data_IF_746657547079
#
_entry.id   IF_746657547079
#
_cell.length_a   1.000
_cell.length_b   1.000
_cell.length_c   1.000
_cell.angle_alpha   90.00
_cell.angle_beta   90.00
_cell.angle_gamma   90.00
#
_symmetry.space_group_name_H-M   'P 1'
#
loop_
_entity.id
_entity.type
_entity.pdbx_description
1 polymer ?
#
# COMPACT_ATOMS: atom_id res chain seq x y z
N UNK A 1 17.21 2.13 -10.51
CA UNK A 1 15.84 1.04 -10.05
C UNK A 1 15.20 1.49 -8.96
N UNK A 2 14.11 1.91 -8.31
CA UNK A 2 13.49 2.46 -7.76
C UNK A 2 13.21 0.99 -6.54
N UNK A 3 14.08 0.98 -5.27
CA UNK A 3 13.98 -0.28 -4.37
C UNK A 3 12.35 0.40 -3.93
N UNK A 4 11.83 -0.68 -3.91
CA UNK A 4 10.27 -0.24 -3.00
C UNK A 4 10.55 -0.13 -2.03
N UNK A 5 10.87 -1.42 -1.55
CA UNK A 5 11.23 -1.69 0.22
C UNK A 5 12.47 -0.63 1.03
N UNK A 6 13.64 -0.06 0.46
CA UNK A 6 13.66 1.25 0.74
C UNK A 6 12.95 2.51 0.78
N UNK A 7 12.04 2.77 -0.55
CA UNK A 7 11.18 3.98 -0.39
C UNK A 7 10.05 3.83 0.63
N UNK A 8 9.20 2.07 0.75
CA UNK A 8 8.53 2.06 2.46
C UNK A 8 9.22 2.37 3.66
N UNK A 9 10.60 2.11 3.91
CA UNK A 9 11.56 2.53 4.92
C UNK A 9 11.19 3.54 4.75
N UNK A 10 11.63 4.44 3.81
CA UNK A 10 12.52 6.22 4.18
C UNK A 10 10.96 6.60 4.37
N UNK A 11 9.53 6.23 3.88
CA UNK A 11 8.45 7.22 4.15
C UNK A 11 7.80 6.68 5.43
N UNK A 12 7.97 5.89 5.90
CA UNK A 12 7.70 5.33 7.34
C UNK A 12 8.63 6.02 8.27
N UNK A 13 9.93 6.14 8.03
CA UNK A 13 10.50 6.98 9.04
C UNK A 13 10.80 8.32 8.94
N UNK A 14 10.63 9.12 7.86
CA UNK A 14 10.75 10.55 7.34
C UNK A 14 9.16 11.01 7.13
N UNK A 15 7.82 10.28 6.72
CA UNK A 15 6.80 10.81 6.31
C UNK A 15 5.42 10.09 7.53
N UNK A 16 4.42 10.17 7.01
CA UNK A 16 3.80 10.22 7.72
C UNK A 16 2.49 8.91 7.14
N UNK A 17 2.48 7.89 7.85
CA UNK A 17 2.13 6.49 7.44
C UNK A 17 1.57 5.84 8.37
N UNK A 18 -0.06 4.78 8.19
CA UNK A 18 -1.17 4.50 8.80
C UNK A 18 -0.83 2.84 8.44
N UNK A 19 -1.10 2.23 9.50
CA UNK A 19 -1.07 1.06 9.31
C UNK A 19 -2.33 0.06 9.64
N UNK A 20 -2.58 -0.95 8.58
CA UNK A 20 -3.90 -1.57 9.29
C UNK A 20 -4.77 -1.65 8.01
N UNK A 21 -5.39 -2.18 7.49
CA UNK A 21 -6.33 -2.45 6.17
C UNK A 21 -7.69 -1.03 6.47
N UNK A 22 -8.13 -1.64 8.19
CA UNK A 22 -9.12 -0.85 8.95
C UNK A 22 -8.73 1.25 8.56
N UNK A 23 -7.48 1.36 8.54
CA UNK A 23 -6.79 2.69 8.77
C UNK A 23 -6.81 2.51 7.30
N UNK A 24 -6.22 2.01 6.45
CA UNK A 24 -6.62 2.22 4.89
C UNK A 24 -7.58 2.71 4.18
N UNK A 25 -8.84 1.87 4.41
CA UNK A 25 -9.62 2.17 4.32
C UNK A 25 -10.68 3.50 4.76
N UNK A 26 -10.87 4.03 5.95
CA UNK A 26 -10.97 4.82 6.62
C UNK A 26 -10.21 6.62 5.42
N UNK A 27 -8.89 6.21 5.59
CA UNK A 27 -8.28 7.40 4.65
C UNK A 27 -8.45 6.92 3.29
N UNK A 28 -8.68 6.27 2.77
CA UNK A 28 -9.28 6.03 1.09
C UNK A 28 -10.52 6.83 1.18
N UNK A 29 -11.32 6.60 2.34
CA UNK A 29 -12.97 7.04 2.69
C UNK A 29 -13.06 8.84 2.67
N UNK A 30 -11.79 9.02 3.08
CA UNK A 30 -11.80 10.34 3.55
C UNK A 30 -10.77 10.98 2.39
N UNK A 31 -10.29 10.62 1.30
CA UNK A 31 -9.53 11.20 0.50
C UNK A 31 -8.35 11.84 1.09
N UNK A 32 -7.93 11.05 2.37
CA UNK A 32 -6.48 11.58 2.84
C UNK A 32 -5.02 10.87 2.68
N UNK A 33 -5.53 9.93 2.22
CA UNK A 33 -4.30 9.37 1.86
C UNK A 33 -3.52 9.30 0.29
N UNK A 34 -1.86 9.74 -0.19
CA UNK A 34 -1.89 9.34 -1.04
C UNK A 34 -1.66 8.64 -1.62
N UNK A 35 -1.24 7.54 -1.04
CA UNK A 35 -0.66 6.01 -1.51
C UNK A 35 -1.34 4.85 -0.62
N UNK A 36 -1.65 3.88 -0.73
CA UNK A 36 -1.99 2.62 -0.62
C UNK A 36 -1.26 1.33 -1.00
N UNK A 37 -0.88 1.25 0.11
CA UNK A 37 0.04 -0.31 -0.47
C UNK A 37 -0.42 -1.47 0.34
N UNK A 38 -1.13 -2.61 -0.40
CA UNK A 38 -1.24 -3.96 0.32
C UNK A 38 -0.51 -4.85 -0.32
N UNK A 39 -0.60 -5.56 0.74
CA UNK A 39 0.25 -6.88 1.05
C UNK A 39 -0.44 -8.03 -0.03
N UNK A 40 0.32 -8.77 -0.94
CA UNK A 40 -0.61 -9.91 -2.12
C UNK A 40 -1.16 -10.71 -1.15
N UNK A 41 -0.52 -11.14 0.10
CA UNK A 41 -1.65 -12.12 1.20
C UNK A 41 -2.96 -11.70 2.25
N UNK A 42 -3.19 -9.96 1.57
CA UNK A 42 -4.44 -9.27 2.24
C UNK A 42 -5.31 -10.19 1.85
N UNK A 43 -6.65 -10.79 2.72
CA UNK A 43 -7.78 -11.32 2.33
C UNK A 43 -8.71 -10.28 1.38
N UNK A 44 -9.39 -11.12 0.31
CA UNK A 44 -10.02 -10.68 -0.88
C UNK A 44 -11.00 -9.52 -0.85
N UNK A 45 -11.53 -9.98 0.06
CA UNK A 45 -12.92 -9.04 0.72
C UNK A 45 -12.13 -7.48 1.49
N UNK A 46 -11.33 -7.68 2.00
CA UNK A 46 -10.73 -6.34 2.61
C UNK A 46 -9.88 -5.49 1.39
N UNK A 47 -9.29 -6.47 0.27
CA UNK A 47 -8.20 -5.89 -0.55
C UNK A 47 -9.42 -5.40 -1.80
N UNK A 48 -10.53 -5.82 -2.02
CA UNK A 48 -12.11 -5.18 -2.47
C UNK A 48 -12.19 -4.04 -2.46
N UNK A 49 -12.47 -3.72 -0.96
CA UNK A 49 -13.23 -2.55 -0.43
C UNK A 49 -12.38 -1.85 -0.73
N UNK A 50 -10.65 -2.03 -0.01
CA UNK A 50 -9.80 -0.85 -0.33
C UNK A 50 -9.54 -0.50 -1.56
N UNK A 51 -9.45 -1.34 -2.72
CA UNK A 51 -9.56 -0.58 -4.48
C UNK A 51 -10.76 0.21 -4.72
N UNK A 52 -11.55 -0.28 -3.90
CA UNK A 52 -13.16 0.15 -4.18
C UNK A 52 -13.16 1.75 -3.85
N UNK A 53 -12.67 2.04 -2.55
CA UNK A 53 -12.71 3.31 -2.10
C UNK A 53 -11.20 4.24 -2.25
N UNK A 54 -10.40 3.04 -2.80
CA UNK A 54 -9.31 3.99 -4.01
C UNK A 54 -9.28 4.31 -5.53
N UNK A 55 -10.18 3.66 -5.71
CA UNK A 55 -11.05 4.18 -7.27
C UNK A 55 -11.91 5.29 -7.32
N UNK A 56 -12.50 5.00 -6.14
CA UNK A 56 -13.52 6.39 -5.93
C UNK A 56 -12.65 8.27 -5.71
N UNK A 57 -11.96 7.92 -4.69
CA UNK A 57 -11.12 8.95 -4.48
C UNK A 57 -9.71 9.02 -5.24
N UNK A 58 -10.00 8.45 -6.32
CA UNK A 58 -8.48 8.76 -7.21
C UNK A 58 -7.13 8.12 -6.57
N UNK A 59 -6.88 7.53 -4.88
CA UNK A 59 -5.64 6.63 -4.88
C UNK A 59 -5.58 6.09 -5.58
N UNK A 60 -3.84 6.29 -5.51
CA UNK A 60 -3.09 5.12 -5.69
C UNK A 60 -3.24 3.79 -5.31
N UNK A 61 -3.24 2.64 -5.52
CA UNK A 61 -3.51 1.76 -4.61
C UNK A 61 -2.51 0.56 -5.61
N UNK A 62 -1.10 -0.02 -4.64
CA UNK A 62 -0.01 -0.61 -5.09
C UNK A 62 0.12 -2.11 -4.40
N UNK A 63 0.23 -3.20 -4.85
CA UNK A 63 0.03 -4.53 -4.69
C UNK A 63 1.69 -4.88 -4.42
N UNK A 64 2.10 -4.88 -3.03
CA UNK A 64 3.49 -5.39 -2.78
C UNK A 64 3.51 -6.77 -2.63
N UNK A 65 4.16 -7.38 -3.27
CA UNK A 65 4.31 -8.68 -3.93
C UNK A 65 5.22 -9.78 -2.91
N UNK A 66 5.57 -8.85 -1.36
CA UNK A 66 5.70 -9.85 -0.61
C UNK A 66 4.61 -9.72 0.44
N UNK A 67 4.90 -11.08 1.38
CA UNK A 67 3.32 -11.14 2.45
C UNK A 67 3.31 -9.81 3.36
N UNK A 68 1.93 -9.89 4.07
CA UNK A 68 1.94 -9.23 5.30
C UNK A 68 3.26 -9.05 6.28
N UNK A 69 3.74 -10.62 6.10
CA UNK A 69 4.47 -10.04 7.21
C UNK A 69 6.46 -9.40 6.59
N UNK A 70 6.12 -9.61 5.48
CA UNK A 70 7.38 -9.18 5.03
C UNK A 70 7.49 -7.55 4.81
N UNK A 71 5.97 -6.97 4.24
CA UNK A 71 6.01 -5.51 4.48
C UNK A 71 6.39 -5.09 6.08
N UNK A 72 5.85 -5.68 6.92
CA UNK A 72 5.35 -5.24 8.46
C UNK A 72 7.54 -5.11 8.83
N UNK A 73 8.22 -6.25 8.76
CA UNK A 73 9.47 -6.19 8.73
C UNK A 73 10.58 -4.94 8.02
N UNK A 74 10.03 -4.64 6.36
CA UNK A 74 10.11 -3.65 5.94
C UNK A 74 9.96 -2.14 6.64
N UNK A 75 8.78 -2.17 7.13
CA UNK A 75 9.07 -1.01 8.09
C UNK A 75 8.71 -1.10 9.16
N UNK A 76 9.65 -2.13 9.29
CA UNK A 76 10.14 -2.37 11.30
C UNK A 76 9.74 -2.32 12.23
N UNK A 77 8.07 -3.24 11.68
CA UNK A 77 7.28 -3.18 12.98
C UNK A 77 6.88 -4.51 13.43
N UNK A 78 7.16 -4.76 15.02
CA UNK A 78 6.88 -6.21 15.68
C UNK A 78 5.49 -6.97 14.80
N UNK A 79 4.77 -6.27 14.72
CA UNK A 79 3.17 -6.97 13.84
C UNK A 79 3.00 -7.28 12.44
N UNK A 80 2.33 -7.95 12.00
CA UNK A 80 1.98 -7.92 10.58
C UNK A 80 0.74 -7.04 10.45
N UNK A 81 1.33 -6.76 9.11
CA UNK A 81 0.60 -5.44 8.45
C UNK A 81 0.54 -5.61 6.96
N UNK A 82 -0.92 -6.35 6.75
CA UNK A 82 -2.14 -6.18 5.82
C UNK A 82 -1.75 -4.92 4.65
N UNK A 83 -2.47 -3.64 4.91
CA UNK A 83 -2.28 -2.58 4.31
C UNK A 83 -1.09 -1.79 5.05
N UNK A 84 -0.73 -0.53 4.30
CA UNK A 84 0.08 0.17 4.22
C UNK A 84 -0.57 1.45 3.63
N UNK A 85 -0.50 2.63 4.54
CA UNK A 85 -1.10 3.85 4.05
C UNK A 85 0.05 5.02 3.81
N UNK A 86 -0.13 5.81 2.80
CA UNK A 86 1.02 6.98 3.03
C UNK A 86 0.15 8.07 3.19
N UNK A 87 0.10 8.88 4.02
CA UNK A 87 -0.81 10.09 4.06
C UNK A 87 0.14 11.21 3.65
N UNK A 88 1.86 11.29 4.11
CA UNK A 88 2.73 11.72 3.99
C UNK A 88 3.86 11.25 3.23
N UNK A 89 4.58 11.42 1.79
CA UNK A 89 5.88 10.25 1.83
C UNK A 89 7.12 10.43 2.40
N UNK A 90 7.37 12.39 3.02
CA UNK A 90 8.35 12.92 3.28
C UNK A 90 9.54 12.18 2.25
N UNK A 91 10.60 12.36 2.39
CA UNK A 91 11.71 12.27 2.03
C UNK A 91 12.13 10.56 0.75
N UNK A 92 10.26 10.12 0.78
CA UNK A 92 10.74 8.72 -0.28
C UNK A 92 10.02 9.25 -1.45
N UNK A 93 10.27 8.73 -2.38
CA UNK A 93 10.17 8.69 -4.23
C UNK A 93 9.17 7.73 -4.08
N UNK A 94 8.31 7.22 -3.06
CA UNK A 94 7.28 6.18 -3.18
C UNK A 94 6.37 6.16 -3.94
N UNK A 95 5.90 7.83 -3.83
CA UNK A 95 5.29 7.96 -5.15
C UNK A 95 5.24 7.84 -6.66
N UNK A 96 6.75 8.10 -7.00
CA UNK A 96 7.16 8.37 -8.50
C UNK A 96 6.75 6.39 -8.57
N UNK A 97 6.50 5.22 -7.54
CA UNK A 97 6.30 3.91 -8.25
C UNK A 97 5.17 4.00 -8.79
N UNK A 98 3.92 4.86 -8.19
CA UNK A 98 2.51 4.55 -8.80
C UNK A 98 2.52 5.26 -10.66
N UNK A 99 3.32 6.08 -10.83
CA UNK A 99 3.72 6.57 -12.38
C UNK A 99 4.10 5.22 -13.41
N UNK A 100 4.25 4.02 -12.54
CA UNK A 100 4.98 3.27 -13.20
C UNK A 100 4.45 2.11 -13.57
N UNK A 101 3.37 1.79 -12.51
CA UNK A 101 2.36 0.74 -12.55
C UNK A 101 1.01 1.11 -13.31
N UNK A 102 1.04 0.56 -14.36
CA UNK A 102 -0.18 0.17 -15.72
C UNK A 102 -0.63 -0.90 -14.59
N UNK A 103 -1.96 -1.18 -14.44
CA UNK A 103 -2.53 -2.30 -13.82
C UNK A 103 -2.27 -3.57 -14.78
N UNK A 104 -1.00 -4.34 -14.41
CA UNK A 104 -1.09 -5.35 -14.77
C UNK A 104 -2.44 -6.02 -14.40
N UNK A 105 -3.30 -6.79 -14.98
CA UNK A 105 -3.87 -7.75 -15.29
C UNK A 105 -2.89 -8.88 -15.52
N UNK A 106 -3.36 -9.81 -14.10
CA UNK A 106 -3.12 -11.10 -14.19
C UNK A 106 -3.57 -11.61 -12.89
N UNK A 107 -5.10 -11.40 -12.60
CA UNK A 107 -5.61 -12.65 -12.25
C UNK A 107 -6.16 -13.98 -13.00
N UNK A 108 -4.59 -14.60 -12.64
CA UNK A 108 -4.37 -15.82 -13.17
C UNK A 108 -5.23 -16.55 -12.65
N UNK A 109 -6.63 -17.49 -13.00
CA UNK A 109 -7.13 -18.82 -12.30
C UNK A 109 -6.47 -19.77 -12.45
N UNK A 110 -6.84 -20.45 -11.11
CA UNK A 110 -6.56 -21.79 -11.02
C UNK A 110 -8.37 -22.50 -11.16
N UNK A 111 -8.14 -23.05 -11.97
CA UNK A 111 -9.47 -24.17 -12.73
C UNK A 111 -9.90 -24.87 -11.36
#
# INVERSE_FOLDING_TARGET
MIDIDKAIKTAVKTGKVSFGANSAIQSAKTGKAKLIISAVNCPKNIHEDIECYCKLSNIPLIIYKGSSIDLAATCGKPFVISALTIKEPGDSEILRLTEKMEPDESYGGTE
#
